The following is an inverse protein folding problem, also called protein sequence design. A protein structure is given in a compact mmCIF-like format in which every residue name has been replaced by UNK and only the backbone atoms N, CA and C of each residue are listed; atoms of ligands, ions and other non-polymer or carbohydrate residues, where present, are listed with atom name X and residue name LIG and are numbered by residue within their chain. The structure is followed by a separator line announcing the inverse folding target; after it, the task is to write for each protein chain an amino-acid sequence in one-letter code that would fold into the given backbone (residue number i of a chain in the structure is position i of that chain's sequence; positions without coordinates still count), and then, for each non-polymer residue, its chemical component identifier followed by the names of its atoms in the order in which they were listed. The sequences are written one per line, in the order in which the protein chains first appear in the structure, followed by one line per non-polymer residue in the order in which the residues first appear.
data_IF_216948504289
#
_entry.id   IF_216948504289
#
_cell.length_a   1.000
_cell.length_b   1.000
_cell.length_c   1.000
_cell.angle_alpha   90.00
_cell.angle_beta   90.00
_cell.angle_gamma   90.00
#
_symmetry.space_group_name_H-M   'P 1'
#
loop_
_entity.id
_entity.type
_entity.pdbx_description
1 polymer ?
#
# COMPACT_ATOMS: atom_id res chain seq x y z
N UNK A 1 -23.15 39.59 -30.91
CA UNK A 1 -22.09 39.78 -30.52
C UNK A 1 -21.43 38.19 -29.93
N UNK A 2 -20.83 37.03 -30.43
CA UNK A 2 -21.13 35.84 -29.79
C UNK A 2 -20.52 36.09 -28.62
N UNK A 3 -20.47 35.27 -27.38
CA UNK A 3 -19.32 35.49 -26.25
C UNK A 3 -18.17 34.27 -26.46
N UNK A 4 -16.80 35.43 -26.25
CA UNK A 4 -15.63 34.87 -26.41
C UNK A 4 -15.67 33.42 -26.49
N UNK A 5 -15.33 32.39 -27.41
CA UNK A 5 -15.37 30.88 -26.92
C UNK A 5 -13.94 30.76 -25.56
N UNK A 6 -14.57 29.70 -24.48
CA UNK A 6 -13.55 29.64 -23.78
C UNK A 6 -12.50 28.61 -24.26
N UNK A 7 -11.79 28.26 -23.23
CA UNK A 7 -10.19 27.81 -23.59
C UNK A 7 -10.63 26.12 -24.00
N UNK A 8 -12.24 25.82 -23.90
CA UNK A 8 -12.43 24.20 -24.26
C UNK A 8 -12.23 24.01 -25.56
N UNK A 9 -12.22 24.65 -26.59
CA UNK A 9 -12.43 24.50 -27.91
C UNK A 9 -10.86 23.73 -28.56
N UNK A 10 -9.73 23.22 -27.51
CA UNK A 10 -9.18 22.93 -27.95
C UNK A 10 -8.67 21.63 -27.10
N UNK A 11 -9.68 21.26 -26.64
CA UNK A 11 -9.78 20.00 -25.62
C UNK A 11 -10.63 18.87 -26.48
N UNK A 12 -10.02 17.57 -26.24
CA UNK A 12 -10.86 16.44 -27.08
C UNK A 12 -11.92 16.06 -26.22
N UNK A 13 -12.98 15.50 -26.73
CA UNK A 13 -14.04 14.83 -26.17
C UNK A 13 -14.30 14.18 -24.63
N UNK A 14 -13.14 13.46 -24.82
CA UNK A 14 -12.50 12.78 -22.97
C UNK A 14 -12.03 14.02 -22.14
N UNK A 15 -10.84 14.70 -22.31
CA UNK A 15 -10.82 16.08 -21.76
C UNK A 15 -12.01 17.38 -21.59
N UNK A 16 -12.98 17.14 -22.46
CA UNK A 16 -14.31 18.00 -21.79
C UNK A 16 -15.62 17.05 -20.72
N UNK A 17 -15.26 15.71 -21.27
CA UNK A 17 -15.61 15.25 -20.11
C UNK A 17 -15.33 15.13 -18.74
N UNK A 18 -13.90 15.15 -18.71
CA UNK A 18 -13.28 15.18 -17.47
C UNK A 18 -13.18 15.73 -16.67
N UNK A 19 -13.30 17.57 -17.49
CA UNK A 19 -13.38 18.78 -16.92
C UNK A 19 -14.68 19.00 -16.04
N UNK A 20 -16.02 18.90 -17.02
CA UNK A 20 -17.58 18.97 -16.59
C UNK A 20 -17.88 17.82 -15.76
N UNK A 21 -17.18 16.39 -15.02
CA UNK A 21 -17.31 15.84 -14.67
C UNK A 21 -17.33 15.82 -13.18
N UNK A 22 -18.16 15.68 -12.12
CA UNK A 22 -18.22 16.13 -10.76
C UNK A 22 -18.28 15.00 -9.58
N UNK A 23 -18.08 15.29 -7.99
CA UNK A 23 -17.99 14.06 -7.32
C UNK A 23 -16.56 13.72 -7.91
N UNK A 24 -15.79 12.19 -7.09
CA UNK A 24 -15.04 11.52 -7.22
C UNK A 24 -14.95 11.47 -8.40
N UNK A 25 -13.45 11.66 -9.25
CA UNK A 25 -13.13 11.29 -10.75
C UNK A 25 -11.85 10.98 -10.90
N UNK A 26 -11.84 9.79 -11.52
CA UNK A 26 -10.65 9.26 -11.59
C UNK A 26 -10.52 9.77 -13.27
N UNK A 27 -9.28 10.33 -13.77
CA UNK A 27 -8.23 10.21 -14.83
C UNK A 27 -7.45 9.54 -15.82
N UNK A 28 -7.66 8.56 -15.96
CA UNK A 28 -6.65 7.53 -16.46
C UNK A 28 -5.97 8.23 -18.20
N UNK A 29 -4.62 8.59 -17.65
CA UNK A 29 -3.94 9.43 -18.97
C UNK A 29 -2.57 9.28 -19.12
N UNK A 30 -1.83 8.78 -20.78
CA UNK A 30 -0.87 8.80 -20.74
C UNK A 30 0.18 10.15 -20.33
N UNK A 31 1.76 9.59 -20.48
CA UNK A 31 2.54 10.81 -20.65
C UNK A 31 1.83 11.77 -21.87
N UNK A 32 2.45 13.10 -22.21
CA UNK A 32 1.85 13.78 -23.07
C UNK A 32 0.51 14.38 -23.62
N UNK A 33 -0.44 13.52 -22.89
CA UNK A 33 -1.98 13.63 -23.19
C UNK A 33 -2.75 14.77 -22.96
N UNK A 34 -1.83 15.65 -22.33
CA UNK A 34 -2.52 16.77 -21.80
C UNK A 34 -2.94 16.82 -20.15
N UNK A 35 -2.93 16.40 -19.75
CA UNK A 35 -3.43 16.25 -18.02
C UNK A 35 -2.89 18.06 -17.60
N UNK A 36 -2.38 18.33 -17.22
CA UNK A 36 -1.80 19.40 -16.81
C UNK A 36 -3.10 20.86 -17.21
N UNK A 37 -3.35 20.25 -18.98
CA UNK A 37 -4.25 21.42 -19.52
C UNK A 37 -5.44 21.28 -18.87
N UNK A 38 -5.64 19.67 -19.20
CA UNK A 38 -6.90 19.39 -18.35
C UNK A 38 -7.81 19.33 -17.01
N UNK A 39 -6.17 19.74 -16.45
CA UNK A 39 -6.42 19.81 -15.00
C UNK A 39 -6.97 21.59 -14.77
N UNK A 40 -5.83 22.06 -15.45
CA UNK A 40 -6.47 23.75 -15.74
C UNK A 40 -7.17 24.05 -15.62
N UNK A 41 -8.40 23.41 -17.31
CA UNK A 41 -9.69 23.65 -17.60
C UNK A 41 -10.58 23.35 -16.37
N UNK A 42 -10.31 21.91 -15.87
CA UNK A 42 -10.96 21.86 -14.46
C UNK A 42 -11.74 22.92 -13.20
N UNK A 43 -10.18 23.23 -13.30
CA UNK A 43 -10.07 24.34 -12.27
C UNK A 43 -10.75 25.94 -12.65
N UNK A 44 -10.85 26.47 -13.84
CA UNK A 44 -11.53 27.51 -14.69
C UNK A 44 -12.72 27.12 -14.48
N UNK A 45 -13.18 25.88 -15.16
CA UNK A 45 -14.90 25.63 -15.11
C UNK A 45 -15.32 25.49 -13.47
N UNK A 46 -14.62 25.02 -12.51
CA UNK A 46 -15.22 25.43 -11.36
C UNK A 46 -15.53 26.65 -10.27
N UNK A 47 -14.11 27.87 -11.25
CA UNK A 47 -14.33 28.65 -10.79
C UNK A 47 -15.53 29.91 -11.50
N UNK A 48 -16.14 29.16 -12.96
CA UNK A 48 -16.52 29.93 -13.88
C UNK A 48 -18.09 29.27 -13.41
N UNK A 49 -18.30 28.24 -13.30
CA UNK A 49 -19.45 27.47 -13.24
C UNK A 49 -20.06 27.50 -11.76
N UNK A 50 -19.61 27.05 -10.70
CA UNK A 50 -19.94 27.04 -10.02
C UNK A 50 -19.79 27.69 -8.70
N UNK A 51 -19.11 29.37 -9.32
CA UNK A 51 -18.26 30.20 -8.35
C UNK A 51 -17.72 30.15 -7.43
N UNK A 52 -16.71 29.11 -7.22
CA UNK A 52 -15.99 28.55 -6.54
C UNK A 52 -14.74 29.48 -6.29
N UNK A 53 -14.37 29.80 -4.97
CA UNK A 53 -13.24 30.59 -4.69
C UNK A 53 -11.80 29.73 -5.13
N UNK A 54 -10.81 30.41 -5.28
CA UNK A 54 -9.64 29.85 -5.63
C UNK A 54 -9.14 29.35 -4.47
N UNK A 55 -9.10 30.10 -3.16
CA UNK A 55 -8.52 29.48 -1.82
C UNK A 55 -9.85 28.18 -1.27
N UNK A 56 -10.86 27.82 -2.36
CA UNK A 56 -11.19 26.96 -1.86
C UNK A 56 -10.98 25.39 -2.68
N UNK A 57 -10.17 25.88 -3.79
CA UNK A 57 -9.55 24.39 -4.09
C UNK A 57 -8.50 24.50 -3.70
N UNK A 58 -8.01 23.33 -3.74
CA UNK A 58 -6.67 22.14 -3.14
C UNK A 58 -5.84 21.86 -4.14
N UNK A 59 -5.02 21.92 -4.94
CA UNK A 59 -4.57 21.75 -6.38
C UNK A 59 -3.38 20.94 -6.25
N UNK A 60 -3.03 20.06 -5.94
CA UNK A 60 -1.54 19.35 -5.49
C UNK A 60 -0.89 18.12 -6.86
N UNK A 61 0.71 18.59 -6.75
CA UNK A 61 1.40 17.62 -7.18
C UNK A 61 2.29 16.91 -6.60
N UNK A 62 2.98 16.17 -7.37
CA UNK A 62 4.31 15.57 -7.01
C UNK A 62 5.45 16.11 -6.59
N UNK A 63 5.49 17.06 -7.66
CA UNK A 63 7.55 18.00 -7.83
C UNK A 63 6.70 19.27 -7.38
N UNK A 64 7.76 19.65 -6.80
CA UNK A 64 7.33 21.83 -6.97
C UNK A 64 7.70 22.46 -8.15
N UNK A 65 8.41 21.41 -9.32
CA UNK A 65 8.65 22.32 -10.82
C UNK A 65 7.09 22.03 -11.45
N UNK A 66 6.60 20.86 -11.32
CA UNK A 66 4.96 20.72 -11.93
C UNK A 66 3.98 21.65 -10.90
N UNK A 67 4.34 21.91 -9.76
CA UNK A 67 3.55 22.99 -8.86
C UNK A 67 3.68 24.29 -9.58
N UNK A 68 4.54 24.88 -9.65
CA UNK A 68 4.95 26.16 -10.26
C UNK A 68 4.99 26.09 -11.91
N UNK A 69 4.54 25.22 -12.51
CA UNK A 69 4.03 25.29 -14.41
C UNK A 69 3.07 24.96 -14.10
N UNK A 70 2.13 24.77 -12.68
CA UNK A 70 0.30 25.10 -12.58
C UNK A 70 -0.05 26.34 -11.96
N UNK A 71 0.80 26.75 -11.45
CA UNK A 71 0.50 28.14 -11.06
C UNK A 71 0.52 29.44 -12.06
N UNK A 72 1.77 29.53 -13.28
CA UNK A 72 2.34 29.86 -14.10
C UNK A 72 0.58 29.64 -15.37
N UNK A 73 0.38 28.67 -15.57
CA UNK A 73 -0.67 27.99 -16.13
C UNK A 73 -1.57 28.67 -15.97
N UNK A 74 -2.50 28.63 -14.87
CA UNK A 74 -3.95 28.61 -14.27
C UNK A 74 -3.76 30.68 -14.00
N UNK A 75 -2.52 30.92 -13.44
CA UNK A 75 -2.29 32.67 -13.18
C UNK A 75 -3.06 33.05 -14.67
N UNK A 76 -1.90 32.64 -16.02
CA UNK A 76 -2.60 32.92 -17.34
C UNK A 76 -3.26 33.03 -18.09
N UNK A 77 -4.28 32.11 -17.41
CA UNK A 77 -5.69 31.65 -18.17
C UNK A 77 -6.81 32.53 -16.89
N UNK A 78 -6.63 32.61 -16.09
CA UNK A 78 -7.50 34.00 -14.86
C UNK A 78 -7.04 35.68 -15.78
N UNK A 79 -5.38 35.84 -15.41
CA UNK A 79 -5.51 37.21 -16.28
C UNK A 79 -5.87 37.39 -17.40
N UNK A 80 -6.53 36.29 -18.80
CA UNK A 80 -7.10 36.41 -19.40
C UNK A 80 -8.66 36.46 -19.59
N UNK A 81 -8.88 35.71 -18.54
CA UNK A 81 -10.24 35.57 -18.51
C UNK A 81 -10.91 37.08 -17.33
N UNK A 82 -10.16 37.21 -16.97
CA UNK A 82 -10.20 39.01 -16.52
C UNK A 82 -9.99 40.36 -17.63
N UNK A 83 -8.83 40.05 -18.70
CA UNK A 83 -8.94 40.68 -19.67
C UNK A 83 -10.04 40.75 -20.47
N UNK A 84 -10.97 39.66 -20.45
CA UNK A 84 -12.33 39.63 -21.33
C UNK A 84 -12.94 39.95 -21.03
N UNK A 85 -13.24 39.73 -19.69
CA UNK A 85 -14.50 40.55 -19.29
C UNK A 85 -14.34 41.20 -18.02
N UNK A 86 -13.98 42.31 -18.24
CA UNK A 86 -14.07 43.99 -17.36
C UNK A 86 -14.65 43.98 -16.21
N UNK A 87 -16.06 43.61 -16.55
CA UNK A 87 -17.17 44.01 -15.90
C UNK A 87 -17.48 43.36 -15.09
N UNK A 88 -16.65 41.60 -14.97
CA UNK A 88 -17.25 41.02 -14.08
C UNK A 88 -15.76 40.59 -13.36
N UNK A 89 -16.55 41.31 -11.83
CA UNK A 89 -15.48 41.49 -11.05
C UNK A 89 -14.89 40.16 -9.88
N UNK A 90 -15.46 38.87 -10.22
CA UNK A 90 -15.30 37.52 -10.19
C UNK A 90 -14.01 37.28 -10.44
N UNK A 91 -13.29 37.61 -11.85
CA UNK A 91 -11.77 37.35 -11.97
C UNK A 91 -10.91 38.24 -11.24
N UNK A 92 -10.93 39.51 -11.49
CA UNK A 92 -9.67 39.78 -10.42
C UNK A 92 -10.25 39.52 -8.98
N UNK A 93 -10.53 39.34 -8.60
CA UNK A 93 -10.84 38.50 -7.04
C UNK A 93 -10.24 37.56 -7.44
N UNK A 94 -10.21 36.60 -8.26
CA UNK A 94 -9.90 35.38 -7.93
C UNK A 94 -8.29 35.60 -8.45
N UNK A 95 -7.68 36.34 -8.76
CA UNK A 95 -6.33 36.94 -9.10
C UNK A 95 -5.76 37.04 -7.61
N UNK A 96 -7.00 37.91 -7.35
CA UNK A 96 -6.11 38.62 -5.69
C UNK A 96 -6.11 37.53 -4.59
N UNK A 97 -6.66 36.44 -5.16
CA UNK A 97 -6.99 35.04 -3.65
C UNK A 97 -5.78 34.61 -4.69
N UNK A 98 -5.35 34.27 -5.37
CA UNK A 98 -4.11 33.69 -5.98
C UNK A 98 -2.79 33.26 -4.85
N UNK A 99 -2.51 33.99 -4.30
CA UNK A 99 -1.30 33.92 -3.73
C UNK A 99 -1.38 33.21 -2.36
N UNK A 100 -2.65 33.25 -1.50
CA UNK A 100 -3.32 32.29 -0.85
C UNK A 100 -3.83 30.85 -1.12
N UNK A 101 -3.89 30.79 -2.66
CA UNK A 101 -4.57 29.71 -2.90
C UNK A 101 -3.81 28.48 -2.86
N UNK A 102 -3.98 27.16 -2.42
CA UNK A 102 -3.71 25.73 -2.16
C UNK A 102 -3.13 24.98 -3.17
N UNK A 103 -1.91 25.72 -3.98
CA UNK A 103 -0.98 24.90 -5.38
C UNK A 103 0.14 24.75 -4.72
N UNK A 104 0.22 23.43 -4.83
CA UNK A 104 1.78 23.06 -4.15
C UNK A 104 1.80 21.85 -4.51
N UNK A 105 2.89 20.94 -3.61
CA UNK A 105 2.97 19.91 -3.77
C UNK A 105 2.11 19.10 -2.46
N UNK A 106 1.94 18.02 -1.78
CA UNK A 106 1.38 17.57 -0.94
C UNK A 106 2.03 17.92 -0.02
N UNK A 107 3.38 17.60 0.06
CA UNK A 107 4.17 17.79 0.90
C UNK A 107 4.12 19.42 1.98
N UNK A 108 4.08 20.47 0.88
CA UNK A 108 4.19 22.12 0.74
C UNK A 108 2.77 22.12 1.76
N UNK A 109 1.49 21.58 1.28
CA UNK A 109 0.65 21.59 2.09
C UNK A 109 0.25 20.86 2.95
N UNK A 110 0.86 19.89 3.55
CA UNK A 110 0.76 19.04 5.09
C UNK A 110 1.46 20.13 5.96
N UNK A 111 3.00 20.76 5.42
CA UNK A 111 3.47 21.41 5.97
C UNK A 111 2.90 22.89 6.54
N UNK A 112 2.08 23.63 5.65
CA UNK A 112 1.53 24.73 5.57
C UNK A 112 0.83 24.22 6.79
N UNK A 113 -0.57 23.23 6.93
CA UNK A 113 -1.69 22.95 7.94
C UNK A 113 -0.77 22.24 9.11
N UNK A 114 0.81 21.89 9.46
CA UNK A 114 1.55 21.61 10.67
C UNK A 114 1.70 23.19 11.06
N UNK A 115 1.78 23.87 10.15
CA UNK A 115 2.34 25.49 10.77
C UNK A 115 1.13 26.22 11.17
N UNK A 116 -0.63 26.23 10.35
CA UNK A 116 -1.41 26.59 10.95
C UNK A 116 -1.83 26.31 12.56
N UNK A 117 -2.13 24.68 12.90
CA UNK A 117 -1.96 24.34 13.94
C UNK A 117 -0.76 23.84 14.97
N UNK A 118 0.24 24.75 14.87
CA UNK A 118 1.56 24.14 15.42
C UNK A 118 1.43 24.57 17.05
N UNK A 119 0.03 25.44 17.87
CA UNK A 119 -0.10 25.24 19.03
C UNK A 119 -0.67 24.16 19.59
N UNK A 120 -1.77 23.15 18.83
CA UNK A 120 -2.53 22.43 18.87
C UNK A 120 -1.47 20.78 19.12
N UNK A 121 -0.19 20.92 17.99
CA UNK A 121 0.58 20.02 17.99
C UNK A 121 1.73 19.89 19.06
N UNK A 122 1.84 21.30 20.14
CA UNK A 122 2.57 21.79 20.49
C UNK A 122 4.12 21.87 19.69
N UNK A 123 4.58 22.05 18.81
CA UNK A 123 5.35 22.13 17.75
C UNK A 123 6.01 23.62 17.52
N UNK A 124 6.80 23.49 17.37
CA UNK A 124 8.02 25.06 17.17
C UNK A 124 6.72 25.54 15.35
N UNK A 125 6.92 26.47 15.96
CA UNK A 125 6.49 27.35 14.28
C UNK A 125 7.19 27.51 13.22
N UNK A 126 8.98 27.33 13.15
CA UNK A 126 9.88 27.87 12.79
C UNK A 126 10.24 25.96 12.07
N UNK A 127 9.26 24.98 11.94
CA UNK A 127 9.43 24.07 11.88
C UNK A 127 10.11 23.68 10.09
N UNK A 128 11.31 23.16 9.93
CA UNK A 128 11.98 22.88 8.30
C UNK A 128 11.69 21.52 8.33
N UNK A 129 11.45 21.38 6.55
CA UNK A 129 11.62 19.73 6.49
C UNK A 129 13.14 19.41 6.27
N UNK A 130 13.44 17.99 6.79
CA UNK A 130 14.64 17.84 6.69
C UNK A 130 14.63 17.14 5.13
N UNK A 131 15.59 17.43 3.92
CA UNK A 131 15.69 16.54 3.05
C UNK A 131 16.39 14.97 3.29
N UNK A 132 16.00 14.32 2.64
CA UNK A 132 15.93 12.63 2.23
C UNK A 132 17.04 12.40 3.00
N UNK A 133 18.28 12.98 2.35
CA UNK A 133 19.78 12.59 2.87
C UNK A 133 19.79 12.91 4.70
N UNK A 134 19.29 13.73 5.28
CA UNK A 134 19.20 14.74 6.62
C UNK A 134 18.47 13.77 7.58
N UNK A 135 17.20 13.55 6.82
CA UNK A 135 16.52 12.22 7.62
C UNK A 135 17.02 10.80 7.44
N UNK A 136 17.89 10.20 6.62
CA UNK A 136 18.18 9.14 6.37
C UNK A 136 19.77 9.34 7.47
N UNK A 137 20.29 9.95 7.43
CA UNK A 137 21.41 10.17 8.84
C UNK A 137 20.94 10.46 9.84
N UNK A 138 19.87 11.33 10.44
CA UNK A 138 19.38 11.13 11.54
C UNK A 138 18.52 9.89 11.90
N UNK A 139 18.30 8.60 11.34
CA UNK A 139 17.45 7.99 11.40
C UNK A 139 18.32 6.62 11.93
N UNK A 140 19.63 6.72 11.13
CA UNK A 140 20.76 5.71 10.92
C UNK A 140 21.62 6.30 12.67
N UNK A 141 21.64 7.76 13.02
CA UNK A 141 22.35 8.20 14.19
C UNK A 141 21.45 7.37 15.47
N UNK A 142 19.97 7.48 15.29
CA UNK A 142 19.54 6.98 16.31
C UNK A 142 19.29 5.91 16.63
N UNK A 143 19.36 4.86 15.54
CA UNK A 143 19.21 3.51 15.55
C UNK A 143 21.09 2.87 16.25
N UNK A 144 21.91 3.83 15.38
CA UNK A 144 23.25 3.46 16.36
C UNK A 144 23.08 3.92 17.86
N UNK A 145 22.40 4.62 18.11
CA UNK A 145 22.68 5.04 19.71
C UNK A 145 21.34 4.03 20.44
N UNK A 146 20.40 3.37 20.04
CA UNK A 146 19.51 2.88 20.61
C UNK A 146 20.09 1.36 20.66
N UNK A 147 20.94 0.77 19.21
CA UNK A 147 21.66 -0.69 19.42
C UNK A 147 22.59 -0.50 20.39
N UNK A 148 23.40 0.47 20.42
CA UNK A 148 24.30 0.29 21.35
C UNK A 148 24.08 0.38 22.90
N UNK A 149 22.95 1.03 23.39
CA UNK A 149 22.62 0.97 24.64
C UNK A 149 21.81 -0.70 24.71
N UNK A 150 21.39 -1.25 23.54
CA UNK A 150 20.59 -2.76 23.85
C UNK A 150 22.16 -3.63 23.87
N UNK A 151 23.55 -3.60 23.23
CA UNK A 151 24.45 -4.02 23.03
C UNK A 151 25.15 -4.27 24.77
N UNK A 152 25.22 -3.24 25.21
CA UNK A 152 25.25 -2.77 26.74
C UNK A 152 24.66 -3.16 27.40
N UNK A 153 23.51 -3.28 27.31
CA UNK A 153 22.35 -3.83 28.16
C UNK A 153 22.18 -5.32 28.50
N UNK A 154 21.83 -5.30 29.71
CA UNK A 154 21.78 -6.82 30.27
C UNK A 154 20.37 -7.29 30.54
N UNK A 155 19.37 -5.88 30.40
CA UNK A 155 18.07 -6.27 30.73
C UNK A 155 17.61 -7.62 29.80
N UNK A 156 16.02 -8.09 30.01
CA UNK A 156 15.69 -9.30 29.56
C UNK A 156 15.29 -8.72 27.96
N UNK A 157 15.01 -7.56 27.43
CA UNK A 157 14.91 -6.55 26.01
C UNK A 157 16.26 -7.32 25.76
N UNK A 158 16.96 -6.30 26.54
CA UNK A 158 18.78 -6.35 25.39
C UNK A 158 19.12 -7.74 25.19
N UNK A 159 18.78 -8.84 25.79
CA UNK A 159 19.31 -10.05 25.60
C UNK A 159 18.18 -10.56 24.50
N UNK A 160 16.78 -10.43 24.52
CA UNK A 160 16.15 -10.62 23.31
C UNK A 160 16.84 -10.34 22.22
N UNK A 161 16.91 -8.53 22.09
CA UNK A 161 17.64 -7.65 21.04
C UNK A 161 18.73 -8.72 20.48
N UNK A 162 20.02 -9.04 21.22
CA UNK A 162 21.04 -9.49 21.13
C UNK A 162 20.56 -11.35 20.36
N UNK A 163 19.74 -11.45 20.88
CA UNK A 163 19.45 -13.18 20.18
C UNK A 163 18.80 -12.64 19.20
N UNK A 164 17.90 -12.09 18.42
CA UNK A 164 17.45 -11.76 17.32
C UNK A 164 18.53 -10.99 16.55
N UNK A 165 19.67 -10.68 16.32
CA UNK A 165 20.65 -10.86 15.71
C UNK A 165 21.38 -12.03 15.59
N UNK A 166 21.74 -12.72 16.64
CA UNK A 166 22.55 -14.12 16.18
C UNK A 166 21.46 -14.68 15.72
N UNK A 167 20.38 -14.57 15.63
CA UNK A 167 19.78 -15.93 14.91
C UNK A 167 18.87 -15.34 13.50
N UNK A 168 18.35 -14.09 13.55
CA UNK A 168 18.37 -13.80 11.87
C UNK A 168 19.17 -12.89 11.43
N UNK A 169 20.32 -12.73 11.53
CA UNK A 169 21.35 -11.32 11.46
C UNK A 169 23.02 -12.11 11.31
N UNK A 170 23.12 -13.22 12.04
CA UNK A 170 24.39 -14.28 11.58
C UNK A 170 25.04 -13.26 12.58
N UNK A 171 24.51 -12.75 13.26
CA UNK A 171 25.41 -11.93 14.35
C UNK A 171 25.98 -10.42 14.11
N UNK A 172 25.16 -10.39 12.61
CA UNK A 172 25.75 -8.89 12.20
C UNK A 172 24.16 -8.04 11.99
N UNK A 173 23.99 -6.69 12.29
CA UNK A 173 22.79 -5.88 12.64
C UNK A 173 22.46 -5.50 11.74
N UNK A 174 22.96 -5.55 10.49
CA UNK A 174 22.55 -4.47 9.54
C UNK A 174 21.27 -4.93 8.63
N UNK A 175 20.65 -6.31 8.66
CA UNK A 175 19.32 -6.46 8.90
C UNK A 175 18.73 -6.48 9.68
N UNK A 176 18.52 -6.66 10.38
CA UNK A 176 17.70 -6.14 11.81
C UNK A 176 17.29 -4.25 11.63
N UNK A 177 18.33 -4.08 11.69
CA UNK A 177 18.53 -2.34 11.11
C UNK A 177 17.60 -1.79 9.90
N UNK A 178 17.59 -2.52 9.12
CA UNK A 178 17.23 -2.22 7.72
C UNK A 178 15.40 -2.89 7.95
N UNK A 179 15.21 -3.85 8.62
CA UNK A 179 13.91 -4.19 9.51
C UNK A 179 13.20 -3.08 10.21
N UNK A 180 14.05 -2.72 10.71
CA UNK A 180 13.21 -1.87 12.36
C UNK A 180 12.76 -0.27 11.81
N UNK A 181 13.94 0.26 10.38
CA UNK A 181 13.56 0.96 9.45
C UNK A 181 12.31 1.04 8.83
N UNK A 182 12.57 -0.29 8.21
CA UNK A 182 11.47 -0.47 7.50
C UNK A 182 9.72 -0.30 7.97
N UNK A 183 9.88 -1.11 9.28
CA UNK A 183 8.86 -1.25 10.23
C UNK A 183 8.36 0.09 10.17
N UNK A 184 9.38 1.03 11.20
CA UNK A 184 9.22 2.68 11.61
C UNK A 184 8.22 3.08 9.94
N UNK A 185 8.96 3.17 8.79
CA UNK A 185 8.28 3.99 8.02
C UNK A 185 6.86 3.06 7.76
N UNK A 186 6.84 2.29 7.51
CA UNK A 186 5.96 1.25 7.50
C UNK A 186 4.38 1.86 8.40
N UNK A 187 4.82 2.29 10.21
CA UNK A 187 4.06 2.37 11.22
C UNK A 187 3.35 4.09 10.69
N UNK A 188 4.62 5.13 10.11
CA UNK A 188 4.31 6.79 9.93
C UNK A 188 3.41 6.52 8.44
N UNK A 189 2.49 5.71 7.71
CA UNK A 189 1.81 5.70 6.95
C UNK A 189 0.47 5.59 7.69
N UNK A 190 0.43 5.07 8.79
CA UNK A 190 -0.92 5.36 9.78
C UNK A 190 -1.26 6.54 10.49
N UNK A 191 -2.49 6.65 10.42
CA UNK A 191 -3.18 8.24 11.40
C UNK A 191 -2.58 7.76 12.95
N UNK A 192 -1.86 6.74 13.72
CA UNK A 192 -1.81 6.80 14.99
C UNK A 192 -0.72 5.48 14.72
N UNK A 193 0.34 5.89 14.75
CA UNK A 193 1.50 4.95 14.47
C UNK A 193 1.84 4.29 15.59
N UNK A 194 2.09 5.23 16.49
CA UNK A 194 1.90 4.82 17.72
C UNK A 194 0.88 3.43 18.86
N UNK A 195 -0.43 3.64 18.36
CA UNK A 195 -1.10 2.84 18.66
C UNK A 195 -1.05 1.90 17.91
N UNK A 196 -0.50 1.64 16.27
CA UNK A 196 -0.54 0.56 15.89
C UNK A 196 0.37 -0.10 16.36
N UNK A 197 1.67 0.27 16.43
CA UNK A 197 2.74 -0.51 16.86
C UNK A 197 2.29 -1.18 17.95
N UNK A 198 1.79 -0.47 18.90
CA UNK A 198 1.02 -0.96 20.51
C UNK A 198 -0.06 -2.15 20.12
N UNK A 199 -0.95 -2.24 19.17
CA UNK A 199 -1.89 -3.09 18.85
C UNK A 199 -0.97 -4.18 17.98
N UNK A 200 -0.56 -3.87 17.57
CA UNK A 200 0.72 -5.44 17.10
C UNK A 200 1.25 -5.84 17.87
N UNK A 201 2.32 -5.17 18.92
CA UNK A 201 2.73 -5.93 20.54
C UNK A 201 1.81 -6.51 20.54
N UNK A 202 0.58 -6.03 21.26
CA UNK A 202 -0.28 -7.14 21.92
C UNK A 202 -0.92 -8.09 20.95
N UNK A 203 -0.34 -8.19 19.82
CA UNK A 203 -1.22 -9.55 19.00
C UNK A 203 -0.13 -10.68 18.78
N UNK A 204 1.40 -10.16 19.03
CA UNK A 204 2.27 -11.28 19.14
C UNK A 204 2.88 -11.50 21.05
N UNK A 205 2.27 -10.55 22.21
CA UNK A 205 2.41 -11.17 23.26
C UNK A 205 1.13 -12.34 23.35
N UNK A 206 -0.08 -12.84 22.25
CA UNK A 206 -0.56 -13.89 22.65
C UNK A 206 -0.06 -14.87 22.82
N UNK A 207 -0.84 -15.62 23.04
CA UNK A 207 0.00 -17.63 23.29
C UNK A 207 -0.30 -17.77 22.32
N UNK A 208 -1.38 -18.00 21.40
CA UNK A 208 -2.06 -18.67 20.35
C UNK A 208 -2.11 -17.86 18.93
N UNK A 209 -1.52 -18.13 17.63
CA UNK A 209 -1.60 -17.65 16.63
C UNK A 209 -3.19 -17.14 16.08
N UNK A 210 -3.93 -16.79 16.15
CA UNK A 210 -5.58 -16.46 16.77
C UNK A 210 -5.57 -16.27 15.26
N UNK A 211 -4.91 -14.99 14.80
CA UNK A 211 -4.72 -14.48 13.31
C UNK A 211 -4.81 -15.44 12.45
N UNK A 212 -3.34 -16.49 12.59
CA UNK A 212 -3.05 -17.40 11.71
C UNK A 212 -4.35 -18.65 11.25
N UNK A 213 -4.86 -18.53 12.43
CA UNK A 213 -6.04 -19.56 12.60
C UNK A 213 -6.75 -19.26 11.70
N UNK A 214 -7.31 -18.33 11.38
CA UNK A 214 -8.15 -17.80 10.85
C UNK A 214 -7.71 -17.34 9.11
N UNK A 215 -7.06 -16.83 9.51
CA UNK A 215 -6.25 -16.77 7.66
C UNK A 215 -5.84 -18.16 6.90
N UNK A 216 -5.57 -19.59 7.61
CA UNK A 216 -5.13 -20.83 7.07
C UNK A 216 -6.55 -20.41 5.73
N UNK A 217 -7.51 -20.94 6.61
CA UNK A 217 -8.60 -21.67 5.92
C UNK A 217 -8.81 -20.03 4.66
N UNK A 218 -8.56 -19.57 5.02
CA UNK A 218 -8.93 -18.06 3.78
C UNK A 218 -8.03 -18.24 2.67
N UNK A 219 -6.88 -18.59 3.29
CA UNK A 219 -5.73 -18.67 2.20
C UNK A 219 -5.93 -19.95 1.30
N UNK A 220 -6.66 -21.18 2.21
CA UNK A 220 -6.67 -22.47 1.46
C UNK A 220 -8.13 -22.45 0.33
N UNK A 221 -9.04 -21.26 0.97
CA UNK A 221 -10.18 -21.30 -0.03
C UNK A 221 -9.92 -20.08 -1.06
N UNK A 222 -8.75 -19.79 -0.76
CA UNK A 222 -8.14 -18.57 -2.44
C UNK A 222 -7.47 -19.40 -2.73
N UNK A 223 -6.54 -19.95 -2.67
CA UNK A 223 -5.76 -21.11 -3.23
C UNK A 223 -6.54 -21.94 -3.98
N UNK A 224 -7.67 -22.92 -3.59
CA UNK A 224 -8.59 -23.92 -4.11
C UNK A 224 -9.50 -22.68 -5.26
N UNK A 225 -10.20 -21.67 -4.55
CA UNK A 225 -10.89 -20.91 -6.12
C UNK A 225 -10.28 -20.67 -7.00
N UNK A 226 -9.15 -20.02 -7.02
CA UNK A 226 -7.92 -20.32 -8.17
C UNK A 226 -7.75 -20.97 -8.66
N UNK A 227 -6.99 -21.77 -8.49
CA UNK A 227 -6.91 -23.32 -9.39
C UNK A 227 -8.08 -24.38 -10.09
N UNK A 228 -9.23 -23.91 -9.11
CA UNK A 228 -10.34 -24.38 -9.91
C UNK A 228 -10.83 -23.81 -11.18
N UNK A 229 -10.22 -22.46 -11.03
CA UNK A 229 -10.82 -21.75 -12.37
C UNK A 229 -9.75 -22.10 -13.41
N UNK A 230 -8.45 -22.53 -13.05
CA UNK A 230 -7.16 -22.57 -13.73
C UNK A 230 -7.25 -24.16 -14.53
N UNK A 231 -7.74 -25.09 -13.60
CA UNK A 231 -7.82 -27.05 -14.00
C UNK A 231 -8.87 -26.53 -14.82
N UNK A 232 -10.18 -26.01 -14.66
CA UNK A 232 -11.67 -25.66 -15.72
C UNK A 232 -11.00 -25.12 -17.07
N UNK A 233 -10.04 -24.00 -17.51
CA UNK A 233 -9.77 -23.95 -18.36
C UNK A 233 -9.35 -25.31 -18.96
N UNK A 234 -8.24 -25.83 -18.13
CA UNK A 234 -7.14 -27.29 -18.81
C UNK A 234 -7.90 -27.68 -19.51
N UNK A 235 -9.24 -28.02 -19.09
CA UNK A 235 -9.94 -29.58 -19.50
C UNK A 235 -9.84 -29.85 -20.92
N UNK A 236 -10.16 -28.88 -21.54
CA UNK A 236 -9.85 -28.40 -23.28
C UNK A 236 -8.96 -29.38 -23.53
N UNK A 237 -7.49 -29.34 -23.08
CA UNK A 237 -6.43 -30.11 -23.83
C UNK A 237 -6.64 -31.38 -23.53
N UNK A 238 -6.54 -32.23 -24.72
CA UNK A 238 -6.61 -33.90 -24.56
C UNK A 238 -5.64 -34.32 -24.06
N UNK A 239 -3.97 -33.74 -23.59
CA UNK A 239 -3.25 -34.38 -23.08
C UNK A 239 -3.03 -34.05 -21.73
N UNK A 240 -3.55 -35.26 -20.83
CA UNK A 240 -3.64 -35.23 -19.05
C UNK A 240 -4.69 -35.03 -18.99
N UNK A 241 -6.01 -34.70 -19.72
CA UNK A 241 -7.45 -34.69 -19.55
C UNK A 241 -7.79 -35.45 -18.09
N UNK A 242 -7.68 -36.51 -18.14
CA UNK A 242 -8.00 -36.80 -16.81
C UNK A 242 -7.61 -36.88 -15.48
N UNK A 243 -6.56 -36.52 -15.47
CA UNK A 243 -5.71 -36.48 -14.38
C UNK A 243 -6.10 -35.13 -14.05
N UNK A 244 -6.33 -33.96 -15.07
CA UNK A 244 -6.98 -32.32 -14.46
C UNK A 244 -8.61 -32.40 -14.23
N UNK A 245 -9.22 -33.94 -14.52
CA UNK A 245 -10.53 -33.87 -14.02
C UNK A 245 -10.65 -35.06 -12.18
N UNK A 246 -9.51 -35.77 -12.48
CA UNK A 246 -8.95 -35.59 -10.90
C UNK A 246 -8.58 -35.17 -9.85
N UNK A 247 -7.72 -33.68 -10.28
CA UNK A 247 -7.79 -32.96 -9.39
C UNK A 247 -8.30 -31.84 -9.07
N UNK A 248 -9.70 -32.03 -10.11
CA UNK A 248 -10.56 -31.05 -10.28
C UNK A 248 -12.09 -31.23 -9.01
N UNK A 249 -11.82 -32.81 -8.71
CA UNK A 249 -12.32 -33.26 -8.23
C UNK A 249 -12.14 -33.84 -7.04
N UNK A 250 -10.94 -33.71 -6.61
CA UNK A 250 -10.38 -33.63 -5.40
C UNK A 250 -10.25 -32.19 -4.87
N UNK A 251 -10.00 -30.88 -5.43
CA UNK A 251 -10.13 -29.76 -4.97
C UNK A 251 -11.71 -29.31 -4.70
N UNK A 252 -12.66 -30.09 -5.27
CA UNK A 252 -14.19 -30.08 -5.16
C UNK A 252 -14.84 -30.36 -3.95
N UNK A 253 -13.74 -31.56 -3.61
CA UNK A 253 -14.48 -32.31 -1.91
C UNK A 253 -14.13 -31.12 -0.79
N UNK A 254 -13.32 -29.95 -0.99
CA UNK A 254 -13.02 -29.00 -0.01
C UNK A 254 -14.29 -28.25 0.02
N UNK A 255 -15.40 -28.03 0.86
CA UNK A 255 -16.47 -27.02 0.67
C UNK A 255 -16.17 -25.52 1.05
N UNK A 256 -16.41 -24.79 0.93
CA UNK A 256 -16.39 -22.98 1.28
C UNK A 256 -16.11 -23.11 3.16
N UNK A 257 -16.62 -23.64 3.89
CA UNK A 257 -16.64 -24.05 5.40
C UNK A 257 -16.25 -25.51 5.56
N UNK A 258 -14.54 -25.40 6.05
CA UNK A 258 -13.89 -27.10 6.20
C UNK A 258 -13.60 -27.32 7.38
N UNK A 259 -13.32 -28.46 8.00
CA UNK A 259 -12.56 -28.68 9.30
C UNK A 259 -11.23 -28.63 8.65
N UNK A 260 -9.92 -28.16 9.28
CA UNK A 260 -8.21 -28.80 9.22
C UNK A 260 -8.35 -29.46 8.63
N UNK A 261 -8.92 -31.12 9.60
CA UNK A 261 -8.30 -32.31 8.94
C UNK A 261 -8.75 -32.46 7.37
N UNK A 262 -9.49 -32.35 6.68
CA UNK A 262 -10.31 -32.26 5.46
C UNK A 262 -9.52 -31.15 4.42
N UNK A 263 -8.86 -29.97 4.73
CA UNK A 263 -8.28 -29.52 4.46
C UNK A 263 -6.98 -30.40 4.11
N UNK A 264 -6.14 -30.74 5.48
CA UNK A 264 -5.05 -31.22 5.14
C UNK A 264 -4.70 -33.15 4.38
N UNK A 265 -6.53 -33.30 4.23
CA UNK A 265 -6.84 -35.06 3.81
C UNK A 265 -6.40 -34.14 2.07
N UNK A 266 -7.38 -32.97 1.57
CA UNK A 266 -7.23 -32.21 0.41
C UNK A 266 -6.42 -32.34 -0.25
N UNK A 267 -5.36 -31.45 0.59
CA UNK A 267 -3.65 -31.02 0.18
C UNK A 267 -2.40 -32.17 -0.12
N UNK A 268 -2.94 -33.67 0.55
CA UNK A 268 -2.41 -34.52 0.61
C UNK A 268 -2.28 -35.31 -0.38
N UNK A 269 -3.61 -35.56 -0.80
CA UNK A 269 -4.48 -36.02 -1.82
C UNK A 269 -4.06 -35.43 -3.36
N UNK A 270 -3.94 -33.97 -3.37
CA UNK A 270 -3.63 -33.00 -4.39
C UNK A 270 -1.81 -33.48 -4.95
N UNK A 271 -1.27 -33.70 -3.76
CA UNK A 271 0.55 -33.75 -3.81
C UNK A 271 0.86 -35.07 -4.29
N UNK A 272 -0.42 -36.67 -3.83
CA UNK A 272 -0.21 -37.61 -4.34
C UNK A 272 -0.71 -37.71 -5.88
N UNK A 273 -1.16 -36.89 -6.12
CA UNK A 273 -1.70 -36.70 -7.76
C UNK A 273 -0.73 -36.24 -8.65
N UNK A 274 0.13 -35.09 -8.23
CA UNK A 274 1.29 -34.76 -8.66
C UNK A 274 2.64 -36.27 -9.11
N UNK A 275 2.68 -36.87 -7.89
CA UNK A 275 3.85 -38.17 -8.14
C UNK A 275 3.02 -39.07 -9.41
N UNK A 276 1.76 -39.23 -9.36
CA UNK A 276 1.17 -39.82 -10.40
C UNK A 276 1.48 -39.29 -11.51
N UNK A 277 1.60 -37.93 -12.28
CA UNK A 277 1.81 -37.24 -13.57
C UNK A 277 2.22 -37.94 -13.85
N UNK A 278 1.65 -37.91 -15.54
CA UNK A 278 2.67 -38.62 -16.62
C UNK A 278 4.16 -37.35 -16.73
N UNK A 279 5.09 -37.77 -16.88
CA UNK A 279 6.07 -37.03 -17.35
C UNK A 279 6.63 -36.85 -18.16
N UNK A 280 5.52 -37.06 -19.56
CA UNK A 280 5.65 -37.13 -21.01
C UNK A 280 4.55 -36.45 -21.78
N UNK A 281 4.56 -35.26 -22.23
CA UNK A 281 3.67 -34.87 -23.04
C UNK A 281 2.23 -34.37 -22.13
N UNK A 282 2.67 -33.91 -20.99
CA UNK A 282 1.35 -33.58 -19.95
C UNK A 282 1.51 -31.63 -20.05
N UNK A 283 0.13 -31.15 -19.55
CA UNK A 283 0.55 -30.03 -19.28
C UNK A 283 1.06 -29.27 -17.73
N UNK A 284 1.67 -30.14 -17.44
CA UNK A 284 2.06 -29.95 -15.91
C UNK A 284 2.30 -28.58 -16.30
N UNK A 285 3.52 -27.99 -16.60
CA UNK A 285 3.86 -26.54 -16.75
C UNK A 285 2.98 -25.27 -15.74
N UNK A 286 2.08 -25.06 -16.48
CA UNK A 286 0.58 -24.79 -16.07
C UNK A 286 0.53 -24.82 -14.29
N UNK A 287 0.36 -25.88 -13.88
CA UNK A 287 0.01 -26.07 -12.55
C UNK A 287 1.14 -26.54 -11.61
N UNK A 288 2.45 -26.55 -11.81
CA UNK A 288 3.59 -26.83 -10.97
C UNK A 288 4.01 -25.90 -9.98
N UNK A 289 3.21 -24.69 -9.81
CA UNK A 289 2.91 -23.37 -8.64
C UNK A 289 1.33 -24.03 -7.93
N UNK A 290 0.62 -24.87 -8.62
CA UNK A 290 -0.64 -26.04 -7.43
C UNK A 290 0.14 -26.39 -6.42
N UNK A 291 0.96 -27.80 -6.86
CA UNK A 291 1.54 -28.32 -6.40
C UNK A 291 2.41 -27.90 -5.14
N UNK A 292 3.60 -26.91 -5.53
CA UNK A 292 4.23 -26.36 -4.14
C UNK A 292 3.16 -25.96 -3.71
N UNK A 293 2.37 -24.77 -3.74
CA UNK A 293 1.62 -23.83 -3.04
C UNK A 293 0.38 -25.13 -2.18
N UNK A 294 0.27 -26.14 -2.38
CA UNK A 294 -0.31 -27.14 -1.85
C UNK A 294 0.53 -28.01 -1.01
N UNK A 295 1.69 -28.05 -0.85
CA UNK A 295 2.59 -28.17 -0.03
C UNK A 295 2.92 -27.28 1.12
N UNK A 296 3.31 -26.35 0.73
CA UNK A 296 3.16 -25.27 1.58
C UNK A 296 1.99 -25.41 2.61
N UNK A 297 0.56 -24.97 2.12
CA UNK A 297 -0.41 -24.94 3.05
C UNK A 297 -0.69 -26.42 3.30
N UNK A 298 -0.53 -27.29 3.24
CA UNK A 298 -0.62 -28.96 3.79
C UNK A 298 0.61 -29.14 4.63
N UNK A 299 1.49 -28.43 4.83
CA UNK A 299 2.74 -28.35 6.03
C UNK A 299 1.99 -27.52 6.78
N UNK A 300 0.72 -26.69 7.20
CA UNK A 300 0.59 -26.00 7.55
C UNK A 300 -0.59 -26.37 8.26
N UNK A 301 -1.37 -26.95 7.40
CA UNK A 301 -2.81 -28.06 8.13
C UNK A 301 -2.73 -29.12 8.39
N UNK A 302 -1.59 -29.51 8.27
CA UNK A 302 -1.43 -31.23 8.69
C UNK A 302 -0.90 -30.96 10.27
N UNK A 303 -1.89 -31.88 11.65
CA UNK A 303 -1.23 -31.55 13.04
C UNK A 303 -0.85 -32.93 12.99
N UNK A 304 0.25 -33.57 13.28
CA UNK A 304 0.63 -34.37 13.30
C UNK A 304 1.48 -34.99 14.58
N UNK A 305 1.06 -35.80 15.94
CA UNK A 305 1.86 -36.45 16.84
C UNK A 305 1.85 -35.43 18.17
N UNK A 306 0.24 -34.81 17.37
CA UNK A 306 -0.33 -33.77 18.93
C UNK A 306 0.72 -31.83 18.52
N UNK A 307 1.95 -32.26 17.72
CA UNK A 307 2.08 -30.90 17.26
C UNK A 307 1.64 -30.27 16.05
N UNK A 308 1.07 -29.05 16.78
CA UNK A 308 0.59 -28.54 15.38
C UNK A 308 1.65 -26.98 15.18
N UNK A 309 1.95 -27.54 13.55
CA UNK A 309 2.50 -26.54 12.81
C UNK A 309 2.91 -24.80 13.01
N UNK A 310 1.38 -24.48 13.12
CA UNK A 310 1.03 -23.12 13.55
C UNK A 310 1.25 -22.46 14.69
N UNK A 311 1.71 -23.00 15.92
CA UNK A 311 1.39 -23.02 17.59
C UNK A 311 3.08 -23.05 17.37
N UNK A 312 4.03 -23.93 16.71
CA UNK A 312 5.10 -24.20 16.70
C UNK A 312 5.50 -23.39 16.37
N UNK A 313 5.44 -22.47 14.94
CA UNK A 313 6.12 -21.57 14.35
C UNK A 313 5.85 -20.27 14.70
N UNK A 314 4.56 -20.26 15.58
CA UNK A 314 4.46 -18.89 16.19
C UNK A 314 5.16 -18.68 17.81
N UNK A 315 5.36 -19.51 18.08
CA UNK A 315 5.90 -19.66 19.85
C UNK A 315 7.83 -19.52 19.40
N UNK A 316 7.93 -19.85 17.80
CA UNK A 316 9.13 -19.39 18.05
C UNK A 316 9.06 -18.02 17.19
N UNK A 317 8.55 -17.68 16.65
CA UNK A 317 8.49 -16.47 15.81
C UNK A 317 8.12 -15.07 16.55
N UNK A 318 6.98 -15.52 17.52
CA UNK A 318 6.59 -13.79 18.57
C UNK A 318 7.26 -13.22 19.18
N UNK A 319 8.03 -14.10 19.68
CA UNK A 319 9.24 -13.14 20.89
C UNK A 319 10.23 -12.13 19.64
N UNK A 320 10.42 -12.73 18.78
CA UNK A 320 11.55 -11.94 17.34
C UNK A 320 10.62 -10.59 17.67
N UNK A 321 9.12 -11.44 16.44
CA UNK A 321 7.99 -10.05 16.16
C UNK A 321 8.17 -8.81 16.99
N UNK A 322 8.14 -9.48 18.15
CA UNK A 322 7.52 -8.27 19.35
C UNK A 322 9.12 -7.55 19.91
N UNK A 323 10.22 -8.23 19.44
CA UNK A 323 11.65 -7.48 20.19
C UNK A 323 11.34 -6.17 18.49
N UNK A 324 11.36 -6.90 17.65
CA UNK A 324 11.33 -5.66 16.09
C UNK A 324 10.33 -4.68 16.44
N UNK A 325 9.61 -5.17 16.65
CA UNK A 325 7.76 -4.14 16.93
C UNK A 325 8.15 -2.78 18.35
N UNK A 326 8.81 -3.62 19.16
CA UNK A 326 9.53 -2.57 20.37
C UNK A 326 10.27 -2.10 19.79
N UNK A 327 11.39 -2.20 18.87
CA UNK A 327 12.48 -1.09 18.67
C UNK A 327 12.49 0.03 17.70
N UNK A 328 10.87 -0.68 16.88
CA UNK A 328 10.78 0.41 15.96
C UNK A 328 9.80 1.45 16.80
N UNK A 329 9.12 1.10 18.22
CA UNK A 329 8.44 1.84 18.86
C UNK A 329 8.93 2.67 19.20
N UNK A 330 10.18 2.48 19.88
CA UNK A 330 11.84 3.42 20.50
C UNK A 330 12.19 3.85 19.91
#
# INVERSE_FOLDING_TARGET
MEPASAPTDSLTPSQRQAVVARGNVLVMAGAGTGKTKTLVARCLDCLDRERAALDELLIVTFTEAAAAEMRLRLRRELEKKAAASPEDEHWPHQLALFDIAHIGTLHSFCLKLVREHFHELGLDPQLAMLDEGEARQLANETLDEQFQSHYEGEDEFSRAFQNLIQIHGNGRDEKIRALVLRLHHYSQTRPDAGGWLTEQLQKFSAPEPVEWQTWLPAAINDWRNQWLRVLENLKEVESGREKIIELTGILRRLPQDFPRELAAEVLEQTLSADVEWPRKKSPRKPIEKLFREAEFLGSLASVKGGNDPLTDDWNWIRGHMATLLRLAQE
#
